data_IF_981843545734
#
_entry.id   IF_981843545734
#
_cell.length_a   1.000
_cell.length_b   1.000
_cell.length_c   1.000
_cell.angle_alpha   90.00
_cell.angle_beta   90.00
_cell.angle_gamma   90.00
#
_symmetry.space_group_name_H-M   'P 1'
#
loop_
_entity.id
_entity.type
_entity.pdbx_description
1 polymer ?
#
# COMPACT_ATOMS: atom_id res chain seq x y z
N UNK A 1 18.99 -2.51 1.47
CA UNK A 1 17.84 -1.26 1.20
C UNK A 1 16.89 -1.81 0.36
N UNK A 2 15.92 -1.73 0.63
CA UNK A 2 14.83 -1.92 -0.24
C UNK A 2 13.59 -0.56 -0.36
N UNK A 3 13.25 -0.60 -1.53
CA UNK A 3 12.11 0.18 -1.93
C UNK A 3 10.83 -0.43 -2.16
N UNK A 4 10.26 0.16 -1.46
CA UNK A 4 8.79 -0.58 -1.69
C UNK A 4 7.74 0.27 -2.70
N UNK A 5 7.21 0.01 -3.27
CA UNK A 5 6.07 0.16 -4.71
C UNK A 5 4.78 -0.65 -4.55
N UNK A 6 3.64 0.15 -5.14
CA UNK A 6 2.42 -0.86 -5.31
C UNK A 6 2.19 -1.16 -6.77
N UNK A 7 2.11 -2.38 -7.31
CA UNK A 7 1.72 -2.94 -8.34
C UNK A 7 0.34 -3.15 -8.68
N UNK A 8 0.39 -3.31 -10.59
CA UNK A 8 -0.56 -3.20 -10.74
C UNK A 8 -0.56 -4.02 -11.81
N UNK A 9 -1.63 -4.74 -12.97
CA UNK A 9 -1.27 -5.02 -13.69
C UNK A 9 -0.74 -4.38 -15.09
N UNK A 10 -0.02 -4.78 -15.96
CA UNK A 10 1.04 -4.13 -16.83
C UNK A 10 -0.41 -3.04 -17.99
N UNK A 11 0.09 -1.97 -18.13
CA UNK A 11 -0.85 -1.20 -18.91
C UNK A 11 -2.02 -0.43 -18.53
N UNK A 12 -2.07 -0.93 -16.89
CA UNK A 12 -3.16 -0.01 -16.07
C UNK A 12 -3.01 1.26 -16.08
N UNK A 13 -4.06 1.92 -16.87
CA UNK A 13 -4.37 3.23 -16.30
C UNK A 13 -4.06 4.06 -14.90
N UNK A 14 -4.73 3.34 -13.84
CA UNK A 14 -4.87 3.50 -12.29
C UNK A 14 -3.49 3.73 -11.99
N UNK A 15 -2.23 2.89 -12.42
CA UNK A 15 -1.08 2.89 -11.56
C UNK A 15 -0.66 4.52 -12.15
N UNK A 16 -0.76 5.75 -12.77
CA UNK A 16 -1.04 6.63 -12.85
C UNK A 16 -1.79 7.83 -11.92
N UNK A 17 -3.26 7.24 -11.69
CA UNK A 17 -3.32 8.16 -11.03
C UNK A 17 -3.37 7.70 -9.74
N UNK A 18 -2.63 6.71 -9.19
CA UNK A 18 -1.93 6.37 -8.27
C UNK A 18 -0.94 7.46 -7.85
N UNK A 19 -0.04 7.63 -8.36
CA UNK A 19 1.19 7.94 -8.83
C UNK A 19 1.01 9.69 -8.28
N UNK A 20 -0.23 10.06 -9.05
CA UNK A 20 -0.40 11.49 -8.11
C UNK A 20 -1.13 11.61 -7.59
N UNK A 21 -1.79 10.40 -6.72
CA UNK A 21 -2.25 11.06 -5.56
C UNK A 21 -1.01 11.05 -4.67
N UNK A 22 -0.14 10.06 -4.74
CA UNK A 22 1.05 9.27 -3.55
C UNK A 22 1.83 10.77 -3.71
N UNK A 23 2.18 11.40 -4.88
CA UNK A 23 3.10 12.48 -5.06
C UNK A 23 2.39 13.89 -4.19
N UNK A 24 0.96 13.85 -4.40
CA UNK A 24 0.47 14.84 -3.49
C UNK A 24 0.26 14.90 -1.87
N UNK A 25 0.51 13.26 -1.45
CA UNK A 25 0.24 12.53 0.03
C UNK A 25 1.83 13.31 0.60
N UNK A 26 3.06 12.79 -0.42
CA UNK A 26 4.35 13.22 0.01
C UNK A 26 4.81 15.06 -0.03
N UNK A 27 4.05 15.21 -0.75
CA UNK A 27 3.85 16.86 -1.28
C UNK A 27 3.19 17.92 0.09
N UNK A 28 2.00 17.07 0.71
CA UNK A 28 1.35 17.66 1.76
C UNK A 28 1.40 17.27 3.25
N UNK A 29 2.56 16.09 3.53
CA UNK A 29 3.22 15.62 4.75
C UNK A 29 2.48 14.27 5.04
N UNK A 30 1.61 14.37 4.21
CA UNK A 30 0.47 13.08 4.78
C UNK A 30 1.31 11.46 5.02
N UNK A 31 1.88 11.51 3.65
CA UNK A 31 2.32 10.22 3.74
C UNK A 31 3.59 10.13 5.09
N UNK A 32 4.15 11.08 5.39
CA UNK A 32 4.94 11.35 6.80
C UNK A 32 4.16 10.85 7.86
N UNK A 33 3.62 11.82 7.80
CA UNK A 33 2.31 11.59 9.19
C UNK A 33 2.05 9.77 9.09
N UNK A 34 1.58 9.20 8.08
CA UNK A 34 1.04 8.00 8.43
C UNK A 34 2.14 7.13 8.70
N UNK A 35 3.55 7.46 7.96
CA UNK A 35 4.75 6.61 8.65
C UNK A 35 4.85 6.66 10.12
N UNK A 36 5.05 7.96 10.38
CA UNK A 36 4.95 8.22 12.11
C UNK A 36 4.31 7.55 13.19
N UNK A 37 3.34 7.17 12.38
CA UNK A 37 2.12 6.90 13.22
C UNK A 37 2.54 5.09 13.41
N UNK A 38 3.40 4.49 12.72
CA UNK A 38 3.82 3.33 12.87
C UNK A 38 5.49 2.68 13.72
N UNK A 39 6.19 3.93 13.02
CA UNK A 39 7.68 3.95 12.93
C UNK A 39 8.15 5.20 13.51
N UNK A 40 8.65 5.10 14.51
CA UNK A 40 9.76 6.35 15.47
C UNK A 40 8.93 6.82 16.53
N UNK A 41 9.12 7.73 17.05
CA UNK A 41 8.96 8.41 18.76
C UNK A 41 7.66 8.96 18.60
N UNK A 42 6.65 8.91 17.42
CA UNK A 42 5.32 9.55 17.50
C UNK A 42 4.56 8.30 17.45
N UNK A 43 4.81 7.06 17.56
CA UNK A 43 3.80 5.82 17.39
C UNK A 43 2.41 6.12 17.78
N UNK A 44 1.42 5.78 17.00
CA UNK A 44 -0.23 5.64 17.66
C UNK A 44 -0.51 7.05 17.90
N UNK A 45 -0.02 8.79 17.56
CA UNK A 45 0.09 9.88 17.64
C UNK A 45 -0.86 10.26 16.14
N UNK A 46 -0.56 9.67 15.45
CA UNK A 46 -1.07 10.51 14.50
C UNK A 46 -2.13 9.39 13.75
N UNK A 47 -3.31 8.55 13.81
CA UNK A 47 -3.69 7.69 12.98
C UNK A 47 -4.53 8.75 11.98
N UNK A 48 -4.22 8.06 10.95
CA UNK A 48 -5.07 8.68 9.19
C UNK A 48 -6.27 8.09 9.49
N UNK A 49 -7.43 8.72 9.02
CA UNK A 49 -8.85 9.75 9.15
C UNK A 49 -8.97 9.78 7.93
N UNK A 50 -9.81 9.15 7.38
CA UNK A 50 -10.40 9.68 5.89
C UNK A 50 -11.56 10.55 6.17
N UNK A 51 -11.32 11.36 4.97
CA UNK A 51 -12.73 12.81 5.48
C UNK A 51 -14.00 12.22 5.60
N UNK A 52 -14.46 13.13 6.40
CA UNK A 52 -15.97 12.65 6.62
C UNK A 52 -17.03 12.75 5.32
N UNK A 53 -16.70 13.79 3.63
CA UNK A 53 -17.04 13.84 3.09
C UNK A 53 -16.71 13.08 1.46
N UNK A 54 -16.13 12.27 1.66
CA UNK A 54 -15.55 11.52 0.21
C UNK A 54 -16.66 11.21 -0.58
N UNK A 55 -16.43 11.35 -1.47
CA UNK A 55 -17.63 10.83 -2.72
C UNK A 55 -16.93 9.72 -3.00
N UNK A 56 -17.26 8.80 -3.38
CA UNK A 56 -16.53 7.15 -3.32
C UNK A 56 -17.58 6.56 -4.90
N UNK A 57 -17.85 7.62 -5.45
CA UNK A 57 -18.72 6.95 -6.57
C UNK A 57 -17.73 6.16 -7.45
N UNK A 58 -16.95 6.82 -7.59
CA UNK A 58 -16.23 6.28 -8.88
C UNK A 58 -16.01 4.44 -8.83
N UNK A 59 -16.52 3.43 -7.26
CA UNK A 59 -16.42 2.43 -7.33
C UNK A 59 -15.67 2.37 -6.19
N UNK A 60 -15.35 0.85 -6.17
CA UNK A 60 -14.92 -0.01 -5.27
C UNK A 60 -13.35 -0.48 -5.90
N UNK A 61 -11.86 -0.22 -5.13
CA UNK A 61 -11.25 -1.01 -5.59
C UNK A 61 -10.74 -2.37 -4.77
N UNK A 62 -9.95 -3.55 -4.91
CA UNK A 62 -9.39 -4.43 -4.01
C UNK A 62 -8.05 -4.29 -4.21
N UNK A 63 -7.31 -4.19 -2.85
CA UNK A 63 -5.99 -4.16 -2.68
C UNK A 63 -6.02 -5.74 -2.23
N UNK A 64 -4.86 -6.53 -2.93
CA UNK A 64 -4.11 -7.66 -3.08
C UNK A 64 -2.88 -7.43 -1.98
N UNK A 65 -3.09 -7.77 -0.62
CA UNK A 65 -2.11 -7.91 0.63
C UNK A 65 -1.67 -9.48 1.21
N UNK A 66 -0.69 -9.33 2.01
CA UNK A 66 0.08 -10.68 2.98
C UNK A 66 -0.12 -9.91 4.30
N UNK A 67 -1.27 -9.52 5.35
CA UNK A 67 -1.20 -9.25 6.28
C UNK A 67 -0.74 -9.50 7.45
N UNK A 68 1.10 -9.95 7.58
CA UNK A 68 1.67 -11.08 7.98
C UNK A 68 3.20 -10.00 8.08
N UNK A 69 2.84 -8.98 7.95
CA UNK A 69 4.39 -8.07 7.77
C UNK A 69 4.44 -6.62 8.55
N UNK A 70 4.37 -7.15 9.61
CA UNK A 70 4.13 -5.84 10.74
C UNK A 70 5.57 -4.69 10.53
N UNK A 71 5.23 -3.50 10.17
CA UNK A 71 3.93 -2.41 10.40
C UNK A 71 3.47 -2.05 9.11
N UNK A 72 4.00 -2.62 8.34
CA UNK A 72 3.31 -2.46 6.91
C UNK A 72 1.61 -3.20 6.64
N UNK A 73 1.30 -4.26 6.88
CA UNK A 73 -0.07 -5.07 6.89
C UNK A 73 0.26 -5.60 7.84
N UNK A 74 -0.94 -5.96 8.87
CA UNK A 74 -1.00 -7.01 9.93
C UNK A 74 -2.51 -6.96 10.64
N UNK A 75 -2.67 -8.09 11.05
CA UNK A 75 -4.33 -7.97 11.29
C UNK A 75 -4.56 -7.51 12.97
N UNK A 76 -5.38 -6.55 13.04
CA UNK A 76 -6.04 -6.32 14.12
C UNK A 76 -7.56 -6.72 14.49
N UNK A 77 -7.26 -7.74 15.22
CA UNK A 77 -8.84 -8.31 15.31
C UNK A 77 -8.83 -8.88 13.70
N UNK A 78 -10.62 -8.41 13.45
CA UNK A 78 -10.59 -9.11 11.84
C UNK A 78 -10.38 -7.42 10.90
N UNK A 79 -9.74 -6.49 11.05
CA UNK A 79 -9.18 -5.83 10.69
C UNK A 79 -8.01 -5.57 10.10
N UNK A 80 -7.49 -5.63 8.76
CA UNK A 80 -6.01 -5.27 8.07
C UNK A 80 -5.73 -3.68 8.83
N UNK A 81 -4.72 -3.53 8.96
CA UNK A 81 -4.07 -2.35 9.49
C UNK A 81 -2.99 -2.11 8.88
N UNK A 82 -2.11 -1.35 9.45
CA UNK A 82 -0.87 -0.52 8.89
C UNK A 82 -0.19 0.04 7.90
N UNK A 83 0.61 0.37 7.65
CA UNK A 83 1.07 1.83 6.68
C UNK A 83 0.70 0.90 5.35
N UNK A 84 0.65 -0.15 4.88
CA UNK A 84 0.15 0.03 3.05
C UNK A 84 -1.31 0.29 3.54
N UNK A 85 -2.07 -0.43 4.57
CA UNK A 85 -3.34 0.01 4.63
C UNK A 85 -4.01 1.28 4.42
N UNK A 86 -2.97 2.07 5.26
CA UNK A 86 -3.58 3.45 5.41
C UNK A 86 -3.12 4.45 4.09
N UNK A 87 -2.04 4.09 3.68
CA UNK A 87 -1.28 4.79 2.22
C UNK A 87 -2.25 4.77 1.30
N UNK A 88 -2.88 3.31 0.92
CA UNK A 88 -4.09 3.00 -0.14
C UNK A 88 -5.59 3.81 0.40
N UNK A 89 -5.62 3.72 1.79
CA UNK A 89 -7.20 4.30 2.07
C UNK A 89 -7.10 5.90 1.58
N UNK A 90 -5.36 6.46 2.47
CA UNK A 90 -5.64 7.71 1.55
C UNK A 90 -5.70 8.10 0.47
N UNK A 91 -5.09 7.15 -0.79
CA UNK A 91 -5.06 7.18 -2.00
C UNK A 91 -6.78 7.19 -2.60
N UNK A 92 -6.93 5.63 -2.17
CA UNK A 92 -8.35 5.87 -2.41
C UNK A 92 -9.70 7.42 -2.22
N UNK A 93 -9.47 7.56 -1.29
CA UNK A 93 -10.03 9.06 -0.50
C UNK A 93 -9.90 10.20 -1.55
N UNK A 94 -8.51 10.43 -1.77
CA UNK A 94 -8.40 11.26 -3.25
C UNK A 94 -9.38 11.14 -4.41
N UNK A 95 -8.72 9.97 -4.73
CA UNK A 95 -9.47 9.58 -6.05
C UNK A 95 -10.84 8.94 -5.76
N UNK A 96 -11.69 8.96 -4.79
CA UNK A 96 -12.98 8.73 -5.08
C UNK A 96 -13.49 7.17 -4.55
N UNK A 97 -12.87 5.87 -4.63
CA UNK A 97 -13.19 4.93 -4.32
C UNK A 97 -13.09 4.33 -3.08
N UNK A 98 -14.16 3.23 -2.82
CA UNK A 98 -14.16 2.67 -1.62
C UNK A 98 -12.66 1.56 -1.63
N UNK A 99 -12.56 1.39 -0.78
CA UNK A 99 -11.49 0.37 -0.74
C UNK A 99 -11.70 -0.96 0.29
N UNK A 100 -11.32 -2.23 -0.64
CA UNK A 100 -11.43 -3.98 0.06
C UNK A 100 -10.43 -3.94 0.28
N UNK A 101 -9.93 -4.41 1.05
CA UNK A 101 -8.62 -5.13 1.27
C UNK A 101 -8.37 -6.96 1.44
N UNK A 102 -8.20 -7.42 0.73
CA UNK A 102 -8.00 -8.83 0.76
C UNK A 102 -6.41 -9.69 1.25
N UNK A 103 -6.30 -10.31 2.31
CA UNK A 103 -5.63 -10.96 2.61
C UNK A 103 -5.02 -12.23 2.05
N UNK A 104 -4.08 -12.49 1.23
CA UNK A 104 -3.55 -14.06 0.76
C UNK A 104 -1.92 -13.88 0.88
N UNK A 105 -1.89 -15.34 0.88
CA UNK A 105 -0.22 -15.29 0.53
C UNK A 105 0.50 -14.75 -0.17
N UNK A 106 1.76 -14.08 -0.11
CA UNK A 106 2.71 -13.49 -0.59
C UNK A 106 2.88 -13.58 -1.98
N UNK A 107 2.69 -14.56 -2.31
CA UNK A 107 3.67 -15.82 -3.53
C UNK A 107 2.47 -15.55 -4.93
N UNK A 108 1.10 -15.64 -4.02
CA UNK A 108 -0.40 -15.05 -5.05
C UNK A 108 -0.56 -14.20 -5.52
N UNK A 109 -0.04 -12.51 -4.76
CA UNK A 109 -0.12 -11.64 -4.96
C UNK A 109 -0.09 -10.99 -6.52
N UNK A 110 0.79 -11.00 -7.21
CA UNK A 110 0.91 -10.33 -8.37
C UNK A 110 0.04 -11.54 -9.48
N UNK A 111 0.02 -12.91 -9.31
CA UNK A 111 -1.45 -13.22 -9.99
C UNK A 111 -2.70 -13.22 -9.57
N UNK A 112 -2.66 -12.56 -8.70
CA UNK A 112 -4.45 -11.95 -8.35
C UNK A 112 -4.47 -10.10 -8.81
N UNK A 113 -3.43 -10.13 -9.39
CA UNK A 113 -3.04 -8.21 -10.06
C UNK A 113 -3.52 -8.84 -11.36
N UNK A 114 -2.82 -10.05 -12.14
CA UNK A 114 -2.17 -10.13 -13.13
C UNK A 114 -4.06 -10.48 -13.80
N UNK A 115 -4.44 -11.58 -12.97
CA UNK A 115 -5.90 -12.01 -13.35
C UNK A 115 -7.31 -10.63 -13.35
N UNK A 116 -7.07 -9.67 -12.59
CA UNK A 116 -8.16 -8.74 -12.50
C UNK A 116 -8.81 -9.11 -11.16
N UNK A 117 -8.44 -10.09 -10.08
CA UNK A 117 -9.00 -10.69 -9.25
C UNK A 117 -8.99 -9.55 -8.01
N UNK A 118 -7.32 -9.04 -8.26
CA UNK A 118 -7.79 -7.59 -7.51
C UNK A 118 -6.82 -6.43 -8.51
N UNK A 119 -7.41 -5.21 -8.03
CA UNK A 119 -7.40 -4.18 -8.98
C UNK A 119 -5.82 -3.86 -8.90
N UNK A 120 -5.25 -3.76 -7.57
CA UNK A 120 -3.85 -3.29 -7.09
C UNK A 120 -3.12 -4.10 -6.36
N UNK A 121 -1.72 -4.50 -5.71
CA UNK A 121 -1.05 -5.23 -4.62
C UNK A 121 -0.54 -3.84 -3.85
N UNK A 122 -0.43 -4.07 -2.53
CA UNK A 122 0.28 -3.47 -1.47
C UNK A 122 0.90 -4.40 -0.62
N UNK A 123 2.06 -4.49 -0.38
CA UNK A 123 2.39 -5.32 0.23
C UNK A 123 3.87 -5.53 0.91
N UNK A 124 4.33 -4.37 1.12
CA UNK A 124 5.92 -3.59 1.42
C UNK A 124 6.60 -4.87 0.52
N UNK A 125 6.06 -4.27 -0.60
CA UNK A 125 6.91 -5.45 -2.53
C UNK A 125 7.49 -4.20 -2.39
N UNK A 126 8.85 -5.08 -2.47
CA UNK A 126 10.00 -4.37 -3.09
C UNK A 126 10.04 -4.42 -5.01
N UNK A 127 10.33 -3.53 -5.59
CA UNK A 127 10.32 -2.69 -7.02
C UNK A 127 12.43 -4.12 -7.04
N UNK A 128 11.87 -5.13 -8.27
CA UNK A 128 12.68 -6.01 -8.86
C UNK A 128 12.74 -5.92 -10.43
N UNK A 129 13.64 -6.25 -10.69
CA UNK A 129 13.47 -6.01 -12.59
C UNK A 129 12.68 -7.10 -13.05
N UNK A 130 12.78 -8.62 -11.96
CA UNK A 130 12.01 -9.86 -12.16
C UNK A 130 10.21 -9.27 -11.80
N UNK A 131 9.84 -8.61 -11.02
CA UNK A 131 8.40 -8.28 -10.97
C UNK A 131 8.44 -7.34 -11.94
N UNK A 132 9.07 -6.81 -12.81
CA UNK A 132 8.90 -5.54 -13.51
C UNK A 132 8.46 -6.02 -14.71
N UNK A 133 8.90 -7.11 -15.18
CA UNK A 133 8.18 -8.30 -16.17
C UNK A 133 6.72 -8.59 -16.08
N UNK A 134 6.40 -8.71 -15.04
CA UNK A 134 4.87 -9.28 -14.72
C UNK A 134 3.68 -7.94 -14.38
N UNK A 135 4.35 -7.21 -14.16
CA UNK A 135 3.72 -5.70 -13.56
C UNK A 135 4.62 -4.47 -13.51
N UNK A 136 3.13 -3.43 -13.29
CA UNK A 136 3.82 -2.07 -13.54
C UNK A 136 4.29 -1.48 -11.76
N UNK A 137 4.93 -0.89 -11.80
CA UNK A 137 4.96 -0.51 -10.24
C UNK A 137 4.40 1.12 -10.06
N UNK A 138 4.02 1.35 -8.99
CA UNK A 138 4.24 3.20 -8.29
C UNK A 138 5.24 4.11 -8.39
N UNK A 139 5.73 4.65 -8.27
CA UNK A 139 6.66 5.45 -7.59
C UNK A 139 7.05 4.76 -5.88
N UNK A 140 8.47 4.21 -5.73
CA UNK A 140 8.60 3.79 -4.21
C UNK A 140 7.77 4.77 -3.29
N UNK A 141 7.29 4.39 -1.95
CA UNK A 141 6.97 5.12 -1.14
C UNK A 141 7.57 5.01 0.45
N UNK A 142 8.44 4.36 0.10
CA UNK A 142 8.80 4.31 1.42
C UNK A 142 10.54 3.16 0.95
N UNK A 143 11.37 3.45 1.45
CA UNK A 143 13.10 2.75 1.54
C UNK A 143 12.97 1.83 3.33
N UNK A 144 13.18 0.67 2.85
CA UNK A 144 13.49 -0.05 4.46
C UNK A 144 14.74 -0.88 3.96
N UNK A 145 15.54 -1.52 5.40
CA UNK A 145 16.58 -1.98 5.57
C UNK A 145 16.15 -3.60 5.92
N UNK A 146 16.13 -4.78 5.87
CA UNK A 146 15.71 -6.04 6.04
C UNK A 146 17.39 -6.09 6.93
N UNK A 147 17.34 -6.51 8.37
CA UNK A 147 18.39 -7.33 9.08
C UNK A 147 17.63 -8.74 9.43
N UNK A 148 18.83 -9.47 9.53
CA UNK A 148 18.98 -10.58 10.27
C UNK A 148 19.04 -10.69 11.48
N UNK A 149 18.78 -10.90 12.77
CA UNK A 149 18.89 -10.93 14.10
C UNK A 149 19.43 -12.74 14.35
N UNK A 150 20.72 -12.82 14.87
CA UNK A 150 21.49 -14.16 15.67
C UNK A 150 21.72 -13.96 16.40
N UNK A 151 21.04 -15.17 17.17
CA UNK A 151 21.70 -15.17 19.01
C UNK A 151 23.23 -15.23 18.54
N UNK A 152 24.26 -14.83 19.95
CA UNK A 152 25.26 -14.79 19.71
C UNK A 152 25.72 -15.77 20.63
#
# INVERSE_FOLDING_TARGET
TEEYAMCFKKGNELRDEFNTALAELKEDGTLDEIMSNYIGDEVGQHPYESPADVDRSNGTLTMATNAEFEPWEYKEGTDIVGIDADISQAICDKLGYELKIEDMAFETILASVNSGKADFGAAGMTVTPEREESVDFTDTYANATQVVIVRK
#
